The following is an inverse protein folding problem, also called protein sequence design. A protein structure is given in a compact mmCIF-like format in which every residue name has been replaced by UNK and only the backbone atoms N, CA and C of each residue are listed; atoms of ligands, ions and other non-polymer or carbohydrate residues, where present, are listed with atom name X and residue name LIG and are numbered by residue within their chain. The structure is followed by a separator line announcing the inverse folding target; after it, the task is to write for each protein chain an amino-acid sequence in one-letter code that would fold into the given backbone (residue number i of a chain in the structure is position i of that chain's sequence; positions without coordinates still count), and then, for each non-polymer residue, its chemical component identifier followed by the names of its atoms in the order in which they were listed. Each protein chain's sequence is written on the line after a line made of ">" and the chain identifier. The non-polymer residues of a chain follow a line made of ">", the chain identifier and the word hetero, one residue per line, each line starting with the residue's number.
data_IF_322687857072
#
_entry.id   IF_322687857072
#
_cell.length_a   1.000
_cell.length_b   1.000
_cell.length_c   1.000
_cell.angle_alpha   90.00
_cell.angle_beta   90.00
_cell.angle_gamma   90.00
#
_symmetry.space_group_name_H-M   'P 1'
#
loop_
_entity.id
_entity.type
_entity.pdbx_description
1 polymer ?
#
# COMPACT_ATOMS: atom_id res chain seq x y z
N UNK A 1 -23.66 23.25 -13.48
CA UNK A 1 -22.97 22.94 -11.91
C UNK A 1 -21.29 23.57 -12.18
N UNK A 2 -20.92 24.24 -11.44
CA UNK A 2 -19.38 24.55 -11.83
C UNK A 2 -18.83 23.76 -10.47
N UNK A 3 -17.79 22.93 -11.11
CA UNK A 3 -16.97 21.83 -10.54
C UNK A 3 -16.35 23.03 -9.21
N UNK A 4 -16.25 22.97 -8.00
CA UNK A 4 -15.43 23.41 -7.34
C UNK A 4 -14.50 22.47 -6.10
N UNK A 5 -13.58 22.32 -5.94
CA UNK A 5 -12.23 21.89 -4.90
C UNK A 5 -13.41 21.75 -4.11
N UNK A 6 -13.91 20.53 -3.22
CA UNK A 6 -14.11 20.27 -1.78
C UNK A 6 -12.92 20.57 -0.88
N UNK A 7 -11.44 20.17 -0.89
CA UNK A 7 -10.79 20.64 -0.17
C UNK A 7 -10.64 22.07 0.65
N UNK A 8 -10.91 21.70 2.33
CA UNK A 8 -10.65 23.13 2.80
C UNK A 8 -9.76 24.01 2.26
N UNK A 9 -10.14 25.46 2.35
CA UNK A 9 -9.18 26.64 2.08
C UNK A 9 -8.98 26.39 0.68
N UNK A 10 -9.10 25.86 -0.53
CA UNK A 10 -8.41 25.76 -1.56
C UNK A 10 -9.95 26.43 -2.40
N UNK A 11 -9.35 27.21 -3.41
CA UNK A 11 -10.76 28.24 -3.78
C UNK A 11 -10.92 28.00 -5.54
N UNK A 12 -9.50 26.62 -5.49
CA UNK A 12 -9.78 25.90 -7.62
C UNK A 12 -11.10 25.90 -7.97
N UNK A 13 -11.63 26.39 -8.75
CA UNK A 13 -13.07 25.60 -9.72
C UNK A 13 -12.39 25.58 -10.81
N UNK A 14 -13.33 24.78 -11.47
CA UNK A 14 -13.23 24.05 -13.29
C UNK A 14 -13.02 25.77 -13.70
N UNK A 15 -12.13 25.96 -14.65
CA UNK A 15 -11.87 26.82 -15.39
C UNK A 15 -11.60 28.28 -15.27
N UNK A 16 -11.17 28.63 -13.64
CA UNK A 16 -9.83 29.01 -13.38
C UNK A 16 -8.93 29.39 -13.49
N UNK A 17 -8.24 28.34 -13.50
CA UNK A 17 -7.15 27.77 -13.91
C UNK A 17 -6.72 26.51 -15.09
N UNK A 18 -6.24 26.90 -16.18
CA UNK A 18 -5.95 25.83 -16.79
C UNK A 18 -5.14 25.06 -16.83
N UNK A 19 -5.01 23.49 -16.85
CA UNK A 19 -4.27 22.79 -16.54
C UNK A 19 -4.66 21.92 -14.92
N UNK A 20 -5.37 22.77 -14.75
CA UNK A 20 -6.51 21.83 -13.02
C UNK A 20 -7.15 21.10 -13.17
N UNK A 21 -6.73 19.87 -12.99
CA UNK A 21 -7.63 18.38 -13.36
C UNK A 21 -8.68 18.97 -12.15
N UNK A 22 -9.72 17.93 -12.00
CA UNK A 22 -10.64 17.61 -10.92
C UNK A 22 -11.32 16.03 -10.81
N UNK A 23 -11.06 16.14 -9.72
CA UNK A 23 -10.98 14.22 -9.79
C UNK A 23 -12.36 13.95 -8.79
N UNK A 24 -13.04 12.89 -9.40
CA UNK A 24 -14.12 12.35 -8.01
C UNK A 24 -14.11 11.85 -7.28
N UNK A 25 -14.43 11.86 -5.88
CA UNK A 25 -14.20 11.19 -4.86
C UNK A 25 -14.42 9.85 -5.11
N UNK A 26 -13.74 8.63 -4.91
CA UNK A 26 -13.80 7.22 -5.42
C UNK A 26 -14.83 6.66 -5.06
N UNK A 27 -15.39 5.37 -5.75
CA UNK A 27 -16.72 4.85 -5.14
C UNK A 27 -16.14 3.35 -4.78
N UNK A 28 -15.14 2.98 -4.73
CA UNK A 28 -14.40 1.59 -3.95
C UNK A 28 -14.04 2.60 -2.20
N UNK A 29 -14.66 1.84 -1.38
CA UNK A 29 -14.97 1.98 -0.20
C UNK A 29 -14.36 2.18 0.39
N UNK A 30 -12.91 1.29 0.23
CA UNK A 30 -11.41 1.86 1.18
C UNK A 30 -10.80 2.94 0.72
N UNK A 31 -10.93 3.23 -0.62
CA UNK A 31 -10.25 3.93 -0.85
C UNK A 31 -10.72 5.30 -0.64
N UNK A 32 -12.31 5.38 -0.92
CA UNK A 32 -12.59 6.29 -0.72
C UNK A 32 -12.77 6.90 1.03
N UNK A 33 -12.89 5.38 1.41
CA UNK A 33 -12.54 5.87 3.40
C UNK A 33 -11.02 6.74 3.33
N UNK A 34 -10.24 6.19 2.60
CA UNK A 34 -9.02 7.17 3.01
C UNK A 34 -9.23 8.63 2.61
N UNK A 35 -10.08 9.21 1.34
CA UNK A 35 -10.01 9.92 0.99
C UNK A 35 -10.34 11.02 1.60
N UNK A 36 -11.75 10.72 2.45
CA UNK A 36 -12.57 11.31 3.18
C UNK A 36 -12.18 11.62 4.41
N UNK A 37 -10.63 10.29 5.04
CA UNK A 37 -10.48 11.01 5.95
C UNK A 37 -9.27 12.24 5.94
N UNK A 38 -8.60 11.62 4.92
CA UNK A 38 -7.97 12.86 4.45
C UNK A 38 -7.98 14.12 4.32
N UNK A 39 -9.56 14.67 4.17
CA UNK A 39 -10.10 15.82 3.96
C UNK A 39 -10.77 16.45 5.46
N UNK A 40 -10.99 15.19 5.64
CA UNK A 40 -11.64 15.25 7.09
C UNK A 40 -10.59 16.02 8.47
N UNK A 41 -9.66 15.11 8.45
CA UNK A 41 -8.17 15.69 8.89
C UNK A 41 -7.61 17.21 8.41
N UNK A 42 -7.56 17.61 7.11
CA UNK A 42 -7.48 18.82 6.76
C UNK A 42 -8.56 19.81 6.87
N UNK A 43 -9.38 19.35 7.61
CA UNK A 43 -10.73 20.23 8.04
C UNK A 43 -10.60 20.48 9.24
N UNK A 44 -10.33 19.53 10.05
CA UNK A 44 -9.68 19.56 11.35
C UNK A 44 -8.94 20.52 11.82
N UNK A 45 -8.15 20.60 10.89
CA UNK A 45 -6.66 21.42 11.13
C UNK A 45 -6.80 23.35 10.62
N UNK A 46 -8.64 23.35 9.98
CA UNK A 46 -8.77 24.40 10.24
C UNK A 46 -9.81 25.18 10.93
N UNK A 47 -9.91 24.33 11.89
CA UNK A 47 -11.06 24.42 12.86
C UNK A 47 -13.14 24.89 12.33
N UNK A 48 -12.75 23.78 11.04
CA UNK A 48 -14.00 23.26 10.88
C UNK A 48 -14.52 22.19 11.66
N UNK A 49 -15.06 22.39 12.48
CA UNK A 49 -15.52 20.97 13.40
C UNK A 49 -16.97 20.68 12.72
N UNK A 50 -17.75 21.09 11.86
CA UNK A 50 -18.77 20.50 11.40
C UNK A 50 -18.70 19.09 10.66
N UNK A 51 -19.54 18.42 10.91
CA UNK A 51 -19.54 16.94 10.51
C UNK A 51 -19.64 17.59 9.03
N UNK A 52 -18.53 16.76 7.90
CA UNK A 52 -18.70 16.72 6.83
C UNK A 52 -18.48 14.72 6.45
N UNK A 53 -19.41 14.52 5.73
CA UNK A 53 -19.89 13.35 4.96
C UNK A 53 -20.10 13.72 3.83
N UNK A 54 -19.50 13.36 3.01
CA UNK A 54 -20.37 14.20 1.05
C UNK A 54 -20.63 12.55 0.82
N UNK A 55 -21.87 13.22 0.09
CA UNK A 55 -22.37 12.20 -0.91
C UNK A 55 -21.47 11.68 -1.90
N UNK A 56 -21.69 10.48 -2.61
CA UNK A 56 -20.85 9.85 -3.82
C UNK A 56 -20.79 11.07 -4.91
N UNK A 57 -21.96 11.82 -4.88
CA UNK A 57 -22.00 12.74 -6.07
C UNK A 57 -21.93 13.91 -5.94
N UNK A 58 -21.03 14.52 -6.72
CA UNK A 58 -21.07 16.10 -6.63
C UNK A 58 -19.59 16.51 -5.87
N UNK A 59 -19.08 15.98 -5.22
CA UNK A 59 -17.77 16.25 -4.78
C UNK A 59 -16.47 15.84 -5.68
N UNK A 60 -15.53 16.70 -5.57
CA UNK A 60 -14.29 16.59 -6.45
C UNK A 60 -12.73 17.76 -5.86
N UNK A 61 -12.27 16.86 -6.10
CA UNK A 61 -10.83 17.41 -5.70
C UNK A 61 -9.93 17.73 -6.90
N UNK A 62 -9.17 18.69 -6.61
CA UNK A 62 -8.43 19.40 -7.61
C UNK A 62 -7.12 18.61 -7.92
N UNK A 63 -6.26 18.27 -8.82
CA UNK A 63 -4.93 17.90 -9.17
C UNK A 63 -4.07 18.26 -7.94
N UNK A 64 -3.89 19.74 -7.25
CA UNK A 64 -2.72 20.30 -6.65
C UNK A 64 -2.89 19.76 -5.37
N UNK A 65 -3.69 18.65 -4.96
CA UNK A 65 -4.03 18.17 -3.41
C UNK A 65 -3.22 16.36 -3.66
N UNK A 66 -2.33 16.42 -5.26
CA UNK A 66 -1.68 15.13 -5.13
C UNK A 66 -0.22 15.91 -5.33
N UNK A 67 0.43 14.74 -4.89
CA UNK A 67 2.20 15.21 -5.24
C UNK A 67 2.68 15.19 -6.88
N UNK A 68 1.85 14.30 -7.22
CA UNK A 68 2.48 14.69 -8.92
C UNK A 68 1.27 15.67 -9.53
N UNK A 69 0.69 16.35 -8.62
CA UNK A 69 -0.69 16.38 -9.91
C UNK A 69 -1.95 15.96 -10.31
N UNK A 70 -1.38 14.62 -9.99
CA UNK A 70 -1.87 13.29 -10.83
C UNK A 70 -2.92 12.37 -9.36
N UNK A 71 -3.92 12.04 -9.32
CA UNK A 71 -4.18 10.45 -8.62
C UNK A 71 -3.59 9.07 -9.48
N UNK A 72 -3.21 8.71 -8.29
CA UNK A 72 -2.63 7.23 -8.81
C UNK A 72 -3.72 6.38 -8.43
N UNK A 73 -4.27 5.42 -9.28
CA UNK A 73 -4.71 4.21 -9.13
C UNK A 73 -4.04 2.60 -8.35
N UNK A 74 -2.65 2.72 -8.30
CA UNK A 74 -1.55 2.43 -7.41
C UNK A 74 -2.22 2.65 -6.20
N UNK A 75 -2.18 1.30 -5.31
CA UNK A 75 -2.56 1.69 -3.85
C UNK A 75 -1.20 2.09 -3.23
N UNK A 76 0.17 1.42 -3.68
CA UNK A 76 1.42 1.49 -3.20
C UNK A 76 2.25 3.05 -3.62
N UNK A 77 1.44 3.76 -4.42
CA UNK A 77 2.06 5.01 -4.88
C UNK A 77 0.98 6.09 -3.85
N UNK A 78 2.56 6.80 -3.69
CA UNK A 78 2.27 8.32 -2.56
C UNK A 78 0.84 9.06 -2.89
N UNK A 79 0.71 8.93 -4.29
CA UNK A 79 -0.28 9.58 -4.65
C UNK A 79 -1.83 8.98 -5.01
N UNK A 80 -2.23 7.69 -4.17
CA UNK A 80 -2.83 7.16 -4.22
C UNK A 80 -4.33 7.60 -3.01
N UNK A 81 -3.79 8.63 -2.43
CA UNK A 81 -4.60 9.57 -1.23
C UNK A 81 -4.23 10.78 -1.53
N UNK A 82 -5.05 12.05 -1.05
CA UNK A 82 -4.17 13.29 -1.63
C UNK A 82 -3.75 13.37 -0.12
N UNK A 83 -2.76 14.44 -0.01
CA UNK A 83 -1.65 14.71 0.92
C UNK A 83 -1.72 15.94 0.98
N UNK A 84 -1.45 16.62 -0.15
CA UNK A 84 -1.17 18.06 -0.28
C UNK A 84 -2.32 19.14 0.48
N UNK A 85 -2.24 19.48 1.23
CA UNK A 85 -3.14 20.69 1.96
C UNK A 85 -2.83 22.05 2.45
N UNK A 86 -3.07 23.07 2.68
CA UNK A 86 -2.71 24.11 2.85
C UNK A 86 -2.02 24.20 4.69
N UNK A 87 -2.43 23.15 5.20
CA UNK A 87 -1.87 22.81 7.08
C UNK A 87 -0.69 22.28 6.42
N UNK A 88 -0.15 21.74 5.53
CA UNK A 88 1.28 21.05 5.34
C UNK A 88 2.15 22.01 5.24
N UNK A 89 3.09 21.47 6.33
CA UNK A 89 4.39 22.47 6.23
C UNK A 89 5.50 22.36 5.17
N UNK A 90 6.55 22.90 4.26
CA UNK A 90 7.01 22.46 3.48
C UNK A 90 8.10 21.51 3.84
N UNK A 91 8.71 21.22 4.64
CA UNK A 91 9.55 20.55 4.98
C UNK A 91 8.76 18.97 4.84
N UNK A 92 7.45 19.05 5.64
CA UNK A 92 6.05 17.69 4.87
C UNK A 92 6.11 17.32 3.72
N UNK A 93 5.78 18.80 2.61
CA UNK A 93 5.76 18.82 1.40
C UNK A 93 6.69 17.77 0.64
N UNK A 94 8.57 18.83 1.27
CA UNK A 94 9.10 17.80 0.95
C UNK A 94 9.44 16.34 0.77
N UNK A 95 9.45 15.91 2.28
CA UNK A 95 9.27 14.60 2.26
C UNK A 95 8.63 13.61 1.40
N UNK A 96 6.84 14.07 1.10
CA UNK A 96 6.38 13.19 0.08
C UNK A 96 6.73 13.08 -1.03
N UNK A 97 7.21 14.86 -1.69
CA UNK A 97 7.83 14.16 -2.97
C UNK A 97 8.82 13.93 -2.83
N UNK A 98 10.02 13.35 -2.14
CA UNK A 98 11.08 12.30 -1.67
C UNK A 98 10.39 10.78 -2.22
N UNK A 99 9.14 11.18 -1.56
CA UNK A 99 8.99 9.34 -1.11
C UNK A 99 8.01 8.57 -2.56
N UNK A 100 7.99 9.98 -2.85
CA UNK A 100 7.13 9.72 -4.39
C UNK A 100 7.94 9.71 -5.58
N UNK A 101 9.45 10.17 -5.84
CA UNK A 101 10.32 9.88 -6.38
C UNK A 101 11.32 8.91 -6.14
N UNK A 102 11.25 7.96 -4.52
CA UNK A 102 11.69 6.84 -4.57
C UNK A 102 10.71 5.82 -5.09
N UNK A 103 9.32 5.83 -4.89
CA UNK A 103 8.35 4.93 -5.21
C UNK A 103 8.60 4.97 -7.16
N UNK A 104 8.94 6.21 -7.90
CA UNK A 104 9.11 6.04 -9.56
C UNK A 104 10.64 5.32 -9.47
N UNK A 105 11.34 5.64 -8.82
CA UNK A 105 12.57 4.86 -9.38
C UNK A 105 12.93 3.48 -9.14
N UNK A 106 11.71 2.90 -8.11
CA UNK A 106 11.72 1.52 -7.93
C UNK A 106 10.76 0.70 -9.13
N UNK A 107 9.66 1.47 -9.49
CA UNK A 107 9.11 1.44 -10.52
C UNK A 107 9.64 1.38 -11.96
N UNK A 108 10.27 2.30 -12.60
CA UNK A 108 11.43 2.45 -13.63
C UNK A 108 12.27 1.23 -13.88
N UNK A 109 13.26 0.99 -12.30
CA UNK A 109 14.00 -0.02 -12.38
C UNK A 109 13.14 -1.53 -12.19
N UNK A 110 11.77 -1.53 -11.95
CA UNK A 110 10.95 -3.08 -12.40
C UNK A 110 10.60 -3.19 -13.77
N UNK A 111 10.86 -2.14 -14.16
CA UNK A 111 10.08 -2.03 -15.43
C UNK A 111 11.21 -2.25 -16.67
N UNK A 112 12.25 -1.63 -16.31
CA UNK A 112 13.24 -1.66 -17.25
C UNK A 112 14.07 -3.82 -17.17
N UNK A 113 13.88 -4.13 -15.98
CA UNK A 113 14.24 -5.53 -15.77
C UNK A 113 13.35 -5.99 -16.63
N UNK A 114 11.72 -6.11 -16.37
CA UNK A 114 10.97 -6.36 -17.41
C UNK A 114 11.39 -6.66 -18.74
N UNK A 115 11.46 -5.58 -19.05
CA UNK A 115 12.03 -5.84 -20.84
C UNK A 115 12.80 -6.24 -20.94
N UNK A 116 14.25 -5.89 -20.27
CA UNK A 116 15.62 -6.88 -20.43
C UNK A 116 15.28 -8.73 -20.19
N UNK A 117 14.10 -9.11 -19.39
CA UNK A 117 13.79 -10.42 -19.41
C UNK A 117 13.06 -10.76 -20.82
N UNK A 118 12.18 -9.97 -21.29
CA UNK A 118 11.30 -9.55 -22.60
C UNK A 118 12.50 -10.28 -24.00
N UNK A 119 13.47 -9.28 -23.94
CA UNK A 119 14.40 -9.41 -24.62
C UNK A 119 15.10 -10.85 -24.75
N UNK A 120 15.89 -10.43 -23.79
CA UNK A 120 16.72 -11.88 -23.56
C UNK A 120 15.42 -13.29 -23.72
N UNK A 121 14.31 -13.59 -23.63
CA UNK A 121 13.84 -14.58 -23.87
C UNK A 121 13.38 -14.63 -25.60
N UNK A 122 13.35 -13.26 -26.10
CA UNK A 122 13.24 -13.84 -27.66
C UNK A 122 14.81 -13.59 -28.50
N UNK A 123 15.36 -13.64 -27.69
CA UNK A 123 16.67 -14.12 -28.76
C UNK A 123 17.03 -15.65 -28.64
N UNK A 124 16.52 -16.56 -27.71
CA UNK A 124 16.58 -18.26 -27.64
C UNK A 124 16.00 -18.53 -29.45
N UNK A 125 16.70 -19.07 -29.92
CA UNK A 125 15.99 -19.83 -31.28
C UNK A 125 15.40 -20.81 -30.36
N UNK A 126 14.59 -21.79 -31.49
CA UNK A 126 14.16 -23.01 -30.97
C UNK A 126 14.94 -23.94 -30.96
N UNK A 127 15.26 -24.65 -30.00
CA UNK A 127 16.41 -25.69 -29.95
C UNK A 127 15.53 -26.89 -31.16
N UNK A 128 15.82 -27.26 -31.70
CA UNK A 128 15.76 -27.96 -32.92
C UNK A 128 15.63 -29.44 -31.67
N UNK A 129 14.57 -30.45 -31.61
CA UNK A 129 14.75 -31.45 -30.69
C UNK A 129 15.45 -32.36 -30.98
N UNK A 130 16.64 -32.66 -30.23
CA UNK A 130 17.24 -34.18 -30.13
C UNK A 130 16.69 -34.79 -29.35
N UNK A 131 16.59 -35.71 -29.87
CA UNK A 131 15.45 -37.11 -29.27
C UNK A 131 16.00 -37.57 -28.14
N UNK A 132 15.19 -37.98 -26.71
CA UNK A 132 16.12 -38.76 -25.82
C UNK A 132 14.96 -39.93 -26.14
N UNK A 133 15.63 -41.05 -25.87
CA UNK A 133 15.08 -42.86 -25.74
C UNK A 133 14.23 -42.47 -24.99
N UNK A 134 12.91 -43.39 -24.75
CA UNK A 134 11.97 -43.78 -23.61
C UNK A 134 11.91 -45.10 -23.48
N UNK A 135 12.29 -45.43 -22.21
CA UNK A 135 12.53 -46.51 -21.63
C UNK A 135 11.45 -46.94 -20.71
N UNK A 136 10.37 -47.72 -20.56
CA UNK A 136 9.07 -47.88 -19.96
C UNK A 136 8.58 -48.92 -19.15
N UNK A 137 8.09 -48.47 -18.24
CA UNK A 137 7.42 -49.66 -17.28
C UNK A 137 7.92 -49.92 -16.24
N UNK A 138 7.05 -49.60 -14.81
CA UNK A 138 6.36 -50.35 -13.89
C UNK A 138 5.76 -50.07 -13.29
N UNK A 139 4.44 -50.14 -13.01
CA UNK A 139 3.26 -50.01 -12.31
C UNK A 139 3.47 -51.25 -10.40
N UNK A 140 2.72 -50.62 -9.32
CA UNK A 140 1.91 -51.36 -9.14
C UNK A 140 0.28 -50.55 -8.19
N UNK A 141 -0.61 -50.81 -8.60
CA UNK A 141 -1.71 -50.20 -8.10
C UNK A 141 -2.25 -50.33 -6.46
N UNK A 142 -2.98 -49.55 -5.50
CA UNK A 142 -3.56 -49.57 -4.98
C UNK A 142 -4.67 -48.71 -3.61
N UNK A 143 -5.13 -48.07 -4.15
CA UNK A 143 -6.83 -47.57 -3.63
C UNK A 143 -7.12 -47.18 -2.66
N UNK A 144 -7.51 -46.10 -2.30
CA UNK A 144 -8.83 -46.16 -1.09
C UNK A 144 -9.05 -44.72 -1.08
N UNK A 145 -10.38 -44.19 -1.36
CA UNK A 145 -11.03 -42.98 -0.88
C UNK A 145 -11.77 -43.31 0.29
N UNK A 146 -12.60 -43.03 1.32
CA UNK A 146 -13.67 -41.96 1.10
C UNK A 146 -13.61 -40.69 2.18
N UNK A 147 -14.36 -39.90 1.12
CA UNK A 147 -15.57 -38.67 1.45
C UNK A 147 -15.55 -38.16 2.80
N UNK A 148 -15.56 -37.12 3.44
CA UNK A 148 -16.73 -36.29 4.35
C UNK A 148 -16.38 -34.74 4.26
N UNK A 149 -17.96 -33.76 3.66
CA UNK A 149 -18.33 -32.93 4.26
C UNK A 149 -18.93 -32.92 5.35
N UNK A 150 -19.66 -31.93 6.10
CA UNK A 150 -19.97 -30.99 6.21
C UNK A 150 -19.84 -29.72 7.27
N UNK A 151 -20.58 -28.24 6.46
CA UNK A 151 -20.89 -27.11 6.97
C UNK A 151 -21.14 -26.34 8.45
N UNK A 152 -20.59 -25.22 8.37
CA UNK A 152 -21.70 -24.28 8.64
C UNK A 152 -21.35 -22.67 9.43
N UNK A 153 -20.98 -21.83 9.50
CA UNK A 153 -22.48 -20.65 8.78
C UNK A 153 -22.63 -20.17 10.13
N UNK A 154 -22.50 -18.90 10.67
CA UNK A 154 -23.22 -17.86 11.10
C UNK A 154 -22.35 -16.59 11.66
N UNK A 155 -22.46 -15.20 11.27
CA UNK A 155 -23.63 -14.55 11.59
C UNK A 155 -23.19 -13.92 12.23
N UNK A 156 -23.00 -12.60 13.10
CA UNK A 156 -23.96 -11.24 13.29
C UNK A 156 -23.31 -10.53 14.58
N UNK A 157 -22.29 -9.37 13.85
CA UNK A 157 -22.42 -7.69 14.65
C UNK A 157 -21.72 -6.84 15.40
N UNK A 158 -21.94 -5.78 15.54
CA UNK A 158 -21.24 -4.95 16.26
C UNK A 158 -22.07 -4.23 16.87
N UNK A 159 -21.83 -3.23 18.21
CA UNK A 159 -21.82 -2.12 18.10
C UNK A 159 -21.17 -1.42 18.92
N UNK A 160 -20.11 -0.33 18.50
CA UNK A 160 -19.43 0.35 18.97
C UNK A 160 -19.74 1.23 19.95
N UNK A 161 -19.12 2.13 20.25
CA UNK A 161 -19.10 3.39 21.04
C UNK A 161 -17.18 3.68 21.53
N UNK A 162 -17.63 5.35 21.59
CA UNK A 162 -16.37 6.36 21.65
C UNK A 162 -15.74 6.60 23.26
N UNK A 163 -14.61 7.42 23.54
CA UNK A 163 -14.02 8.12 24.59
C UNK A 163 -13.29 7.17 25.28
N UNK A 164 -12.01 8.01 25.50
CA UNK A 164 -10.46 7.96 26.31
C UNK A 164 -11.03 8.19 27.63
N UNK A 165 -10.26 7.96 28.74
CA UNK A 165 -8.79 7.82 28.91
C UNK A 165 -8.68 7.78 30.52
N UNK A 166 -8.38 6.21 31.12
CA UNK A 166 -8.36 6.31 32.51
C UNK A 166 -7.57 4.86 32.63
N UNK A 167 -6.07 5.93 33.13
CA UNK A 167 -5.28 5.16 33.92
C UNK A 167 -6.03 4.53 35.24
N UNK A 168 -5.28 2.89 35.47
CA UNK A 168 -5.40 2.85 36.99
C UNK A 168 -5.33 1.27 36.78
N UNK A 169 -3.86 0.71 37.26
CA UNK A 169 -3.26 -0.26 38.32
C UNK A 169 -4.36 -1.98 38.60
N UNK A 170 -3.76 -2.60 38.13
CA UNK A 170 -3.48 -4.18 38.41
C UNK A 170 -4.79 -4.98 38.92
N UNK A 171 -5.07 -6.12 38.03
CA UNK A 171 -5.99 -6.93 38.54
C UNK A 171 -6.28 -8.42 37.21
N UNK A 172 -6.26 -9.54 37.56
CA UNK A 172 -5.48 -10.52 36.73
C UNK A 172 -6.46 -11.26 35.97
N UNK A 173 -6.62 -11.47 34.66
CA UNK A 173 -7.10 -12.67 33.81
C UNK A 173 -7.03 -12.04 32.30
N UNK A 174 -5.46 -12.75 31.98
CA UNK A 174 -5.54 -12.53 30.42
C UNK A 174 -5.03 -13.78 29.90
N UNK A 175 -5.16 -14.77 29.25
CA UNK A 175 -4.30 -15.86 29.32
C UNK A 175 -2.89 -15.27 28.39
N UNK A 176 -1.59 -15.42 28.69
CA UNK A 176 -1.17 -15.46 27.84
C UNK A 176 -0.31 -16.13 27.31
N UNK A 177 -0.91 -15.39 25.68
CA UNK A 177 0.14 -16.14 24.54
C UNK A 177 1.29 -16.64 24.94
N UNK A 178 0.94 -18.04 23.96
CA UNK A 178 2.39 -19.01 25.04
C UNK A 178 4.24 -18.30 24.17
N UNK A 179 4.44 -17.53 25.01
CA UNK A 179 5.72 -16.72 25.57
C UNK A 179 6.86 -16.91 24.92
N UNK A 180 7.01 -18.85 24.42
CA UNK A 180 8.27 -19.05 23.97
C UNK A 180 8.30 -19.15 22.36
N UNK A 181 6.89 -19.16 21.70
CA UNK A 181 6.55 -19.62 20.02
C UNK A 181 7.55 -17.50 19.96
N UNK A 182 6.82 -16.72 20.74
CA UNK A 182 6.68 -15.14 20.12
C UNK A 182 7.94 -15.03 20.27
N UNK A 183 8.51 -15.22 21.20
CA UNK A 183 9.93 -14.87 21.43
C UNK A 183 10.91 -15.36 21.24
N UNK A 184 10.92 -16.73 20.63
CA UNK A 184 11.82 -16.97 19.32
C UNK A 184 11.83 -16.82 17.90
N UNK A 185 10.35 -16.26 17.28
CA UNK A 185 10.38 -15.69 16.32
C UNK A 185 10.77 -13.94 16.88
N UNK A 186 10.49 -13.08 17.44
CA UNK A 186 11.68 -11.75 17.61
C UNK A 186 12.57 -11.98 17.77
N UNK A 187 13.34 -13.10 18.34
CA UNK A 187 14.95 -13.37 17.93
C UNK A 187 15.40 -13.29 16.86
N UNK A 188 14.46 -14.33 16.31
CA UNK A 188 15.05 -14.45 14.92
C UNK A 188 14.99 -13.56 14.36
N UNK A 189 13.95 -13.05 14.00
CA UNK A 189 14.07 -11.70 13.37
C UNK A 189 15.24 -10.59 13.70
N UNK A 190 15.36 -10.57 14.98
CA UNK A 190 16.03 -9.45 15.34
C UNK A 190 17.64 -9.76 15.09
N UNK A 191 18.24 -11.40 14.66
CA UNK A 191 19.21 -11.86 14.41
C UNK A 191 19.25 -11.42 12.62
N UNK A 192 18.23 -11.70 11.88
CA UNK A 192 17.96 -11.86 10.42
C UNK A 192 18.27 -9.92 10.47
N UNK A 193 18.07 -9.13 10.96
CA UNK A 193 17.89 -7.92 11.04
C UNK A 193 19.97 -7.25 11.34
N UNK A 194 20.45 -8.00 12.03
CA UNK A 194 21.74 -7.53 12.05
C UNK A 194 22.72 -8.67 11.31
N UNK A 195 22.24 -9.83 10.60
CA UNK A 195 23.12 -10.13 9.48
C UNK A 195 22.67 -9.55 8.09
N UNK A 196 21.51 -8.59 7.94
CA UNK A 196 21.81 -7.83 6.94
C UNK A 196 22.10 -6.47 7.33
N UNK A 197 22.41 -5.64 8.37
CA UNK A 197 23.43 -4.32 8.57
C UNK A 197 24.22 -5.08 8.41
N UNK A 198 25.02 -6.13 8.62
CA UNK A 198 26.71 -6.38 8.72
C UNK A 198 27.04 -6.98 7.01
N UNK A 199 25.71 -7.57 6.32
CA UNK A 199 26.13 -7.47 5.01
C UNK A 199 25.96 -6.29 3.91
N UNK A 200 25.15 -5.40 4.55
CA UNK A 200 24.67 -4.09 3.79
C UNK A 200 26.25 -3.13 4.11
N UNK A 201 27.05 -3.57 5.09
CA UNK A 201 28.19 -2.83 5.44
C UNK A 201 29.52 -3.27 4.74
N UNK A 202 29.47 -4.38 4.86
CA UNK A 202 30.88 -5.12 4.06
C UNK A 202 30.20 -4.99 1.99
N UNK A 203 29.18 -4.78 1.83
CA UNK A 203 28.93 -4.23 0.26
C UNK A 203 29.21 -2.69 0.17
N UNK A 204 29.28 -2.25 0.87
CA UNK A 204 29.68 -0.46 1.26
C UNK A 204 30.78 -0.29 0.78
N UNK A 205 31.57 -1.20 1.68
CA UNK A 205 33.16 -1.43 1.35
C UNK A 205 33.77 -1.74 0.31
N UNK A 206 33.13 -2.98 -0.05
CA UNK A 206 33.26 -3.70 -1.33
C UNK A 206 33.44 -2.60 -2.46
N UNK A 207 32.44 -1.69 -2.24
CA UNK A 207 31.57 -0.75 -3.47
C UNK A 207 32.95 1.00 -3.91
N UNK A 208 33.18 0.65 -2.24
CA UNK A 208 34.55 1.69 -2.15
C UNK A 208 35.69 1.04 -2.38
N UNK A 209 36.14 0.23 -2.30
CA UNK A 209 37.62 -0.14 -2.67
C UNK A 209 37.42 -0.70 -4.23
N UNK A 210 36.78 -0.55 -5.23
CA UNK A 210 36.65 -0.71 -6.55
C UNK A 210 36.89 0.53 -7.57
N UNK A 211 37.41 2.36 -6.90
CA UNK A 211 37.51 3.46 -7.22
C UNK A 211 38.89 3.39 -6.42
#
# INVERSE_FOLDING_TARGET
>A
MVDNCCAPGCTNKRGKRKGTSFYRIPKDAERRAKWISAIKRARSKQNKTERWDPPAVGFRLCSDHFISGRKSDNPLSPDFVPSIFNYVSSPEKRKRIMRLDVFNRRQKAKLQKIEQTKLSAKAIPPRASTDCPQDSNKDPTADQTPTTEPLKESTHEEPGNDVQPVLHEDDPATPPCSTETCGKRVQSLEQECQALRTENMLLKEKRIGQH
#
